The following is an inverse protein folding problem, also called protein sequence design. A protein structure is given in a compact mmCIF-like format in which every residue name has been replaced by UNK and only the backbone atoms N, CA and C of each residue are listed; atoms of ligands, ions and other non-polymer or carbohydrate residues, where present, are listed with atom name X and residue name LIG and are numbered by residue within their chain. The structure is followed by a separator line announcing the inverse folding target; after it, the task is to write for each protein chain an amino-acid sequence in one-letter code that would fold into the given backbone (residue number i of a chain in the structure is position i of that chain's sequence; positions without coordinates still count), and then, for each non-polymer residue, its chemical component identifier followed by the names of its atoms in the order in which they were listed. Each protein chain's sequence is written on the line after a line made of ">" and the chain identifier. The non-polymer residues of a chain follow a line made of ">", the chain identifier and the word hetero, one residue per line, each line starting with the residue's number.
data_IF_843032125344
#
_entry.id   IF_843032125344
#
_cell.length_a   1.000
_cell.length_b   1.000
_cell.length_c   1.000
_cell.angle_alpha   90.00
_cell.angle_beta   90.00
_cell.angle_gamma   90.00
#
_symmetry.space_group_name_H-M   'P 1'
#
loop_
_entity.id
_entity.type
_entity.pdbx_description
1 polymer ?
#
# COMPACT_ATOMS: atom_id res chain seq x y z
N UNK A 1 -41.38 62.61 -18.24
CA UNK A 1 -39.70 61.83 -18.84
C UNK A 1 -39.33 61.33 -17.72
N UNK A 2 -38.88 60.36 -17.40
CA UNK A 2 -37.73 59.43 -16.45
C UNK A 2 -37.21 59.52 -15.78
N UNK A 3 -36.29 59.41 -15.18
CA UNK A 3 -36.57 57.99 -14.60
C UNK A 3 -36.00 57.70 -12.88
N UNK A 4 -36.16 56.49 -12.73
CA UNK A 4 -35.66 55.54 -11.48
C UNK A 4 -35.37 56.08 -9.88
N UNK A 5 -36.21 55.24 -9.01
CA UNK A 5 -36.33 54.88 -7.60
C UNK A 5 -35.51 53.47 -7.57
N UNK A 6 -34.17 54.03 -7.15
CA UNK A 6 -33.18 52.46 -6.83
C UNK A 6 -33.73 51.96 -5.20
N UNK A 7 -34.46 51.10 -4.83
CA UNK A 7 -34.34 50.55 -3.78
C UNK A 7 -33.35 49.35 -3.38
N UNK A 8 -32.98 49.18 -2.51
CA UNK A 8 -31.93 48.34 -2.30
C UNK A 8 -32.89 46.77 -1.61
N UNK A 9 -32.55 45.76 -2.08
CA UNK A 9 -32.92 44.69 -1.66
C UNK A 9 -31.40 43.80 -1.29
N UNK A 10 -31.15 43.99 -0.07
CA UNK A 10 -29.65 42.98 0.02
C UNK A 10 -30.14 41.26 -0.16
N UNK A 11 -28.85 40.84 -0.69
CA UNK A 11 -28.82 39.57 -0.92
C UNK A 11 -27.35 38.76 -0.63
N UNK A 12 -27.40 38.14 0.86
CA UNK A 12 -26.58 37.55 1.59
C UNK A 12 -25.52 36.74 0.29
N UNK A 13 -23.92 37.12 -0.32
CA UNK A 13 -23.51 36.41 -0.69
C UNK A 13 -22.39 35.49 0.40
N UNK A 14 -23.03 34.03 -0.09
CA UNK A 14 -21.95 32.81 0.75
C UNK A 14 -20.86 32.68 -0.39
N UNK A 15 -20.01 33.00 0.15
CA UNK A 15 -18.82 32.81 -0.66
C UNK A 15 -18.15 31.16 -0.55
N UNK A 16 -18.76 30.22 -1.70
CA UNK A 16 -18.15 29.24 -1.57
C UNK A 16 -16.34 29.30 -2.48
N UNK A 17 -15.71 28.94 -2.30
CA UNK A 17 -14.32 29.12 -3.10
C UNK A 17 -14.18 27.87 -3.41
N UNK A 18 -14.03 27.40 -4.83
CA UNK A 18 -13.95 26.19 -5.37
C UNK A 18 -12.47 26.12 -5.55
N UNK A 19 -12.35 25.30 -4.62
CA UNK A 19 -11.00 24.58 -4.75
C UNK A 19 -10.89 23.70 -6.07
N UNK A 20 -9.96 24.05 -7.01
CA UNK A 20 -9.66 23.60 -8.12
C UNK A 20 -8.77 22.59 -7.88
N UNK A 21 -9.07 20.80 -6.88
CA UNK A 21 -8.24 20.00 -6.72
C UNK A 21 -8.09 19.34 -8.27
N UNK A 22 -7.02 19.92 -9.43
CA UNK A 22 -6.24 19.50 -10.10
C UNK A 22 -5.65 17.82 -9.68
N UNK A 23 -6.58 16.86 -9.47
CA UNK A 23 -6.15 15.20 -9.00
C UNK A 23 -6.00 14.68 -10.50
N UNK A 24 -5.43 14.94 -10.94
CA UNK A 24 -4.58 13.91 -12.27
C UNK A 24 -5.68 12.74 -12.54
N UNK A 25 -6.45 12.45 -13.47
CA UNK A 25 -7.18 11.45 -13.60
C UNK A 25 -6.36 10.84 -14.28
N UNK A 26 -6.07 9.48 -13.89
CA UNK A 26 -5.51 8.37 -14.42
C UNK A 26 -6.42 7.64 -15.30
N UNK A 27 -6.95 8.14 -16.62
CA UNK A 27 -8.08 7.43 -17.36
C UNK A 27 -7.96 5.96 -17.18
N UNK A 28 -8.88 5.01 -17.21
CA UNK A 28 -9.94 4.38 -17.51
C UNK A 28 -9.96 3.88 -18.98
N UNK A 29 -9.20 3.78 -19.70
CA UNK A 29 -9.58 3.63 -21.38
C UNK A 29 -8.64 1.88 -21.72
N UNK A 30 -9.24 0.97 -21.14
CA UNK A 30 -9.91 -0.21 -22.37
C UNK A 30 -10.48 -1.21 -22.31
N UNK A 31 -11.64 -0.65 -22.40
CA UNK A 31 -13.17 -1.23 -22.46
C UNK A 31 -13.11 -2.78 -23.36
N UNK A 32 -12.52 -3.80 -22.40
CA UNK A 32 -12.67 -5.06 -22.53
C UNK A 32 -13.20 -5.97 -21.80
N UNK A 33 -14.49 -6.24 -21.36
CA UNK A 33 -15.06 -6.83 -20.52
C UNK A 33 -14.81 -7.21 -19.24
N UNK A 34 -15.13 -5.85 -18.35
CA UNK A 34 -15.81 -5.54 -17.00
C UNK A 34 -16.90 -6.71 -17.02
N UNK A 35 -16.37 -8.21 -16.73
CA UNK A 35 -17.27 -8.87 -15.79
C UNK A 35 -17.35 -8.62 -14.51
N UNK A 36 -18.21 -7.97 -14.27
CA UNK A 36 -18.34 -7.48 -12.70
C UNK A 36 -18.56 -8.65 -12.43
N UNK A 37 -16.94 -9.34 -11.31
CA UNK A 37 -16.81 -10.72 -10.51
C UNK A 37 -17.61 -9.74 -9.47
N UNK A 38 -18.61 -10.48 -9.27
CA UNK A 38 -19.53 -9.92 -7.87
C UNK A 38 -18.85 -9.92 -6.95
N UNK A 39 -19.26 -9.23 -5.79
CA UNK A 39 -18.44 -8.45 -4.99
C UNK A 39 -18.01 -9.61 -4.19
N UNK A 40 -17.51 -10.89 -3.57
CA UNK A 40 -17.17 -11.32 -2.54
C UNK A 40 -16.90 -10.53 -1.71
N UNK A 41 -17.42 -9.86 -0.26
CA UNK A 41 -17.09 -8.63 0.13
C UNK A 41 -15.92 -9.44 1.08
N UNK A 42 -15.02 -10.17 1.21
CA UNK A 42 -14.18 -10.98 1.62
C UNK A 42 -12.86 -10.00 1.42
N UNK A 43 -12.16 -9.63 2.82
CA UNK A 43 -11.25 -8.72 3.14
C UNK A 43 -9.90 -9.74 2.53
N UNK A 44 -8.88 -8.82 2.60
CA UNK A 44 -7.63 -9.27 1.99
C UNK A 44 -7.03 -10.54 2.79
N UNK A 45 -6.85 -10.46 4.16
CA UNK A 45 -6.43 -11.68 4.66
C UNK A 45 -6.97 -12.83 4.78
N UNK A 46 -8.55 -12.82 4.39
CA UNK A 46 -9.20 -13.90 3.87
C UNK A 46 -9.23 -14.73 2.90
N UNK A 47 -8.80 -13.79 1.66
CA UNK A 47 -8.55 -13.81 0.98
C UNK A 47 -6.87 -14.45 0.20
N UNK A 48 -5.98 -13.95 1.33
CA UNK A 48 -5.31 -14.78 1.36
C UNK A 48 -5.12 -16.22 2.12
N UNK A 49 -5.60 -16.45 2.80
CA UNK A 49 -5.82 -17.40 3.32
C UNK A 49 -6.54 -18.45 3.09
N UNK A 50 -7.89 -18.33 1.90
CA UNK A 50 -8.52 -18.76 0.79
C UNK A 50 -7.70 -18.64 -0.16
N UNK A 51 -7.02 -18.17 -0.48
CA UNK A 51 -5.79 -18.96 -1.62
C UNK A 51 -4.39 -19.37 -0.98
N UNK A 52 -4.12 -19.46 0.07
CA UNK A 52 -3.24 -20.48 0.11
C UNK A 52 -3.86 -22.43 0.96
N UNK A 53 -5.63 -21.76 1.12
CA UNK A 53 -6.13 -22.88 1.02
C UNK A 53 -6.60 -23.90 0.09
N UNK A 54 -7.34 -23.03 -1.03
CA UNK A 54 -7.83 -23.72 -2.11
C UNK A 54 -6.92 -23.82 -3.22
N UNK A 55 -5.88 -23.53 -3.41
CA UNK A 55 -4.53 -23.64 -4.39
C UNK A 55 -5.39 -22.55 -5.66
N UNK A 56 -5.40 -21.36 -5.04
CA UNK A 56 -5.79 -19.95 -5.84
C UNK A 56 -5.12 -18.95 -5.82
N UNK A 57 -4.54 -18.41 -7.20
CA UNK A 57 -3.82 -17.50 -7.05
C UNK A 57 -4.53 -15.59 -6.42
N UNK A 58 -4.21 -15.38 -5.68
CA UNK A 58 -4.45 -14.20 -5.06
C UNK A 58 -3.35 -13.16 -5.31
N UNK A 59 -3.98 -11.64 -6.07
CA UNK A 59 -3.02 -10.43 -6.44
C UNK A 59 -3.69 -9.35 -4.78
N UNK A 60 -2.74 -8.85 -4.44
CA UNK A 60 -3.17 -7.45 -3.75
C UNK A 60 -2.71 -6.39 -3.97
N UNK A 61 -2.51 -5.35 -3.97
CA UNK A 61 -1.67 -3.92 -3.79
C UNK A 61 -2.56 -3.01 -3.37
N UNK A 62 -2.08 -1.63 -3.31
CA UNK A 62 -2.14 -0.68 -2.38
C UNK A 62 -0.84 0.72 -2.50
N UNK A 63 -0.49 1.15 -1.53
CA UNK A 63 -0.08 2.26 -1.65
C UNK A 63 0.60 2.32 0.46
N UNK A 64 1.71 2.04 0.81
CA UNK A 64 2.51 2.54 1.48
C UNK A 64 2.64 4.67 1.74
N UNK A 65 2.15 4.67 3.04
CA UNK A 65 1.98 6.19 3.13
C UNK A 65 2.22 6.64 5.21
N UNK A 66 3.47 6.56 5.33
CA UNK A 66 4.01 6.44 6.90
C UNK A 66 5.02 7.81 6.64
N UNK A 67 5.22 8.20 8.25
CA UNK A 67 6.06 9.04 8.33
C UNK A 67 7.40 8.05 9.09
N UNK A 68 8.38 8.10 9.33
CA UNK A 68 9.34 7.16 9.61
C UNK A 68 10.30 8.01 10.47
N UNK A 69 10.97 8.21 11.35
CA UNK A 69 11.71 8.01 12.44
C UNK A 69 13.10 7.51 12.45
N UNK A 70 14.17 8.55 11.49
CA UNK A 70 15.43 7.74 11.56
C UNK A 70 16.26 7.85 12.90
N UNK A 71 17.23 6.73 13.19
CA UNK A 71 17.74 6.68 14.23
C UNK A 71 18.30 8.01 14.50
N UNK A 72 18.66 8.92 13.74
CA UNK A 72 19.75 10.23 14.25
C UNK A 72 17.83 11.53 14.23
N UNK A 73 17.01 11.24 14.39
CA UNK A 73 15.46 11.45 14.76
C UNK A 73 15.27 12.25 13.71
N UNK A 74 15.64 12.02 12.49
CA UNK A 74 15.29 12.51 11.23
C UNK A 74 13.85 12.06 10.89
N UNK A 75 13.16 12.97 10.73
CA UNK A 75 11.80 12.79 9.61
C UNK A 75 11.60 12.48 8.45
N UNK A 76 11.11 11.42 7.97
CA UNK A 76 11.11 11.04 6.76
C UNK A 76 9.18 10.83 6.28
N UNK A 77 8.99 11.48 4.88
CA UNK A 77 7.65 11.28 4.45
C UNK A 77 8.03 9.81 3.38
N UNK A 78 7.10 8.92 3.75
CA UNK A 78 7.45 7.63 3.22
C UNK A 78 6.06 7.47 2.54
N UNK A 79 6.12 7.05 1.06
CA UNK A 79 5.06 6.90 0.44
C UNK A 79 5.62 6.00 -0.78
N UNK A 80 4.87 5.26 -1.64
CA UNK A 80 4.93 4.29 -2.51
C UNK A 80 3.99 3.18 -2.63
N UNK A 81 3.65 2.66 -3.98
CA UNK A 81 2.93 1.31 -4.20
C UNK A 81 3.59 -0.01 -4.21
N UNK A 82 2.64 -0.73 -3.56
CA UNK A 82 3.16 -2.32 -3.44
C UNK A 82 2.35 -2.94 -3.72
N UNK A 83 2.59 -4.10 -4.44
CA UNK A 83 1.98 -5.32 -4.72
C UNK A 83 2.51 -6.59 -4.20
N UNK A 84 1.48 -7.56 -3.88
CA UNK A 84 1.72 -8.71 -3.37
C UNK A 84 0.96 -9.92 -4.34
N UNK A 85 1.21 -11.05 -4.55
CA UNK A 85 0.99 -12.17 -4.98
C UNK A 85 1.11 -13.24 -4.30
N UNK A 86 0.47 -13.72 -4.26
CA UNK A 86 0.30 -15.36 -3.40
C UNK A 86 -0.42 -16.51 -4.43
N UNK A 87 0.60 -17.89 -4.48
CA UNK A 87 -0.04 -18.87 -5.00
C UNK A 87 0.42 -19.68 -3.63
N UNK A 88 -0.05 -20.80 -3.86
CA UNK A 88 0.10 -22.13 -3.39
C UNK A 88 0.63 -22.99 -4.07
N UNK A 89 1.94 -23.73 -3.36
CA UNK A 89 2.31 -24.95 -4.23
C UNK A 89 1.36 -25.95 -3.86
N UNK A 90 1.03 -26.94 -5.01
CA UNK A 90 0.09 -27.70 -5.16
C UNK A 90 0.34 -28.69 -4.32
N UNK A 91 0.02 -29.51 -3.39
CA UNK A 91 -0.62 -30.06 -2.85
C UNK A 91 -0.45 -29.42 -1.14
N UNK A 92 -0.41 -28.33 -0.77
CA UNK A 92 -1.41 -27.94 0.27
C UNK A 92 -0.55 -28.13 1.56
N UNK A 93 0.78 -28.41 1.82
CA UNK A 93 1.38 -28.66 2.58
C UNK A 93 2.94 -27.85 2.81
N UNK A 94 2.86 -27.22 2.04
CA UNK A 94 4.28 -26.26 1.92
C UNK A 94 3.87 -24.65 2.32
N UNK A 95 5.22 -23.83 2.38
CA UNK A 95 4.98 -22.82 2.37
C UNK A 95 4.05 -21.67 1.12
N UNK A 96 3.57 -20.80 1.22
CA UNK A 96 3.35 -20.37 0.28
C UNK A 96 4.13 -19.48 -1.07
N UNK A 97 4.06 -19.64 -2.06
CA UNK A 97 4.88 -18.94 -2.72
C UNK A 97 4.32 -17.34 -2.77
N UNK A 98 4.97 -16.37 -2.48
CA UNK A 98 4.86 -14.87 -1.54
C UNK A 98 5.84 -14.13 -2.55
N UNK A 99 5.52 -13.67 -3.80
CA UNK A 99 6.18 -12.30 -4.53
C UNK A 99 5.87 -11.05 -3.74
N UNK A 100 6.22 -9.89 -2.89
CA UNK A 100 6.09 -8.68 -2.59
C UNK A 100 7.36 -8.38 -3.44
N UNK A 101 6.68 -6.69 -4.21
CA UNK A 101 7.76 -5.68 -4.49
C UNK A 101 6.75 -4.53 -4.18
N UNK A 102 7.86 -3.39 -3.96
CA UNK A 102 7.30 -2.23 -3.46
C UNK A 102 8.43 -1.40 -4.37
N UNK A 103 8.06 0.26 -4.54
CA UNK A 103 8.82 1.39 -4.68
C UNK A 103 8.10 2.32 -3.79
N UNK A 104 9.75 2.55 -3.04
CA UNK A 104 9.39 3.86 -1.79
C UNK A 104 9.99 5.30 -2.09
N UNK A 105 9.32 6.35 -2.24
CA UNK A 105 10.21 7.36 -1.99
C UNK A 105 10.21 7.76 -0.70
N UNK A 106 11.16 8.24 -0.51
CA UNK A 106 11.52 9.09 1.16
C UNK A 106 11.91 10.74 1.13
N UNK A 107 11.02 11.40 1.39
CA UNK A 107 11.52 12.62 1.75
C UNK A 107 11.39 13.05 3.08
N UNK A 108 12.29 13.88 3.29
CA UNK A 108 12.55 14.48 4.69
C UNK A 108 11.16 15.57 4.83
N UNK A 109 10.50 15.60 6.02
CA UNK A 109 9.96 16.99 6.35
C UNK A 109 10.33 17.84 6.08
N UNK A 110 11.60 18.64 5.98
CA UNK A 110 11.74 20.03 5.68
C UNK A 110 12.10 19.82 3.71
N UNK A 111 11.70 19.05 3.11
CA UNK A 111 12.01 18.60 1.81
C UNK A 111 13.52 18.72 0.93
N UNK A 112 14.49 18.79 2.05
CA UNK A 112 15.56 18.89 1.64
C UNK A 112 16.95 17.86 0.89
N UNK A 113 16.00 16.40 1.38
CA UNK A 113 16.62 15.41 0.47
C UNK A 113 15.30 14.49 0.13
N UNK A 114 15.55 13.67 -0.56
CA UNK A 114 14.58 12.45 -1.07
C UNK A 114 15.54 11.22 -1.55
N UNK A 115 15.31 10.13 -1.44
CA UNK A 115 15.79 8.80 -1.59
C UNK A 115 14.41 8.03 -1.99
N UNK A 116 15.28 7.28 -3.22
CA UNK A 116 14.40 5.95 -3.31
C UNK A 116 14.53 4.53 -3.15
N UNK A 117 13.54 3.91 -2.76
CA UNK A 117 14.20 2.09 -2.54
C UNK A 117 13.08 1.38 -3.21
N UNK A 118 13.51 0.24 -3.51
CA UNK A 118 12.73 -0.86 -4.00
C UNK A 118 12.68 -1.80 -3.42
N UNK A 119 11.98 -2.66 -2.83
CA UNK A 119 11.56 -4.38 -2.47
C UNK A 119 11.47 -5.05 -2.95
N UNK A 120 12.41 -5.70 -2.98
CA UNK A 120 12.10 -7.26 -4.10
C UNK A 120 12.62 -8.45 -3.53
N UNK A 121 12.33 -9.49 -4.12
CA UNK A 121 12.62 -10.65 -3.91
C UNK A 121 12.15 -11.76 -2.53
N UNK A 122 11.38 -10.94 -2.20
CA UNK A 122 10.20 -11.43 -0.49
C UNK A 122 10.39 -12.89 -0.69
N UNK A 123 10.95 -13.62 0.06
CA UNK A 123 11.14 -15.45 0.62
C UNK A 123 10.02 -15.36 1.71
N UNK A 124 8.85 -15.83 1.89
CA UNK A 124 7.91 -15.99 3.09
C UNK A 124 9.04 -17.45 3.79
N UNK A 125 9.96 -17.38 4.57
CA UNK A 125 10.22 -18.45 5.92
C UNK A 125 8.95 -18.93 7.02
N UNK A 126 7.94 -18.04 7.41
CA UNK A 126 6.87 -18.57 7.77
C UNK A 126 5.64 -17.67 7.91
N UNK A 127 4.75 -18.08 7.96
CA UNK A 127 3.32 -17.62 7.74
C UNK A 127 2.26 -18.30 9.23
N UNK A 128 1.44 -17.49 9.27
CA UNK A 128 0.27 -18.06 10.62
C UNK A 128 -0.75 -16.25 10.49
N UNK A 129 -2.31 -17.13 10.31
CA UNK A 129 -3.13 -16.38 9.85
C UNK A 129 -4.22 -16.14 10.93
N UNK A 130 -5.09 -15.62 11.93
CA UNK A 130 -5.96 -15.50 12.79
C UNK A 130 -7.18 -14.64 11.95
N UNK A 131 -8.17 -14.45 12.32
CA UNK A 131 -9.29 -13.70 12.19
C UNK A 131 -9.39 -12.04 11.65
N UNK A 132 -8.61 -11.89 12.58
CA UNK A 132 -7.88 -10.10 12.89
C UNK A 132 -6.69 -9.97 12.00
N UNK A 133 -5.90 -11.02 11.63
CA UNK A 133 -4.93 -10.64 11.28
C UNK A 133 -3.85 -12.02 10.39
N UNK A 134 -3.12 -11.63 8.64
CA UNK A 134 -2.48 -12.09 8.53
C UNK A 134 -1.01 -12.16 8.38
N UNK A 135 -0.18 -12.85 9.25
CA UNK A 135 1.75 -12.34 8.97
C UNK A 135 2.52 -13.18 8.23
N UNK A 136 3.61 -12.91 7.61
CA UNK A 136 3.86 -13.26 6.37
C UNK A 136 5.80 -12.83 7.33
N UNK A 137 6.61 -13.81 8.18
CA UNK A 137 7.70 -13.46 7.88
C UNK A 137 8.45 -13.92 7.05
N UNK A 138 9.64 -13.64 6.66
CA UNK A 138 10.62 -14.09 5.87
C UNK A 138 12.10 -13.09 5.64
N UNK A 139 12.73 -13.37 4.47
CA UNK A 139 13.73 -12.15 3.79
C UNK A 139 13.36 -11.65 2.57
N UNK A 140 13.25 -10.03 2.40
CA UNK A 140 13.37 -9.71 0.93
C UNK A 140 14.81 -8.82 0.68
N UNK A 141 14.58 -8.24 -0.72
CA UNK A 141 16.09 -7.30 -0.99
C UNK A 141 15.44 -5.70 -1.15
N UNK A 142 16.32 -5.44 -0.12
CA UNK A 142 16.00 -3.67 -0.36
C UNK A 142 17.40 -2.86 -0.84
N UNK A 143 16.97 -2.04 -2.05
CA UNK A 143 18.04 -1.29 -2.67
C UNK A 143 18.11 0.12 -1.48
N UNK A 144 19.66 0.15 -0.95
CA UNK A 144 19.96 1.49 -0.52
C UNK A 144 21.52 2.34 -1.28
N UNK A 145 21.49 3.35 -0.62
CA UNK A 145 22.64 4.24 -1.66
C UNK A 145 23.78 2.76 -1.61
N UNK A 146 24.29 2.20 -0.81
CA UNK A 146 25.09 1.37 -0.94
C UNK A 146 25.26 0.06 -1.97
N UNK A 147 24.08 -0.02 -2.15
CA UNK A 147 23.27 -1.15 -3.42
C UNK A 147 22.76 -2.15 -2.41
N UNK A 148 21.89 -2.81 -2.81
CA UNK A 148 20.61 -4.26 -2.56
C UNK A 148 21.06 -4.24 -1.42
N UNK A 149 20.50 -4.81 -0.47
CA UNK A 149 21.23 -5.72 0.72
C UNK A 149 19.77 -6.37 0.96
N UNK A 150 19.83 -7.80 1.39
CA UNK A 150 18.69 -8.82 2.01
C UNK A 150 19.07 -8.76 3.13
N UNK A 151 17.54 -8.74 4.28
CA UNK A 151 17.00 -8.29 5.52
C UNK A 151 16.04 -8.79 5.89
N UNK A 152 16.07 -9.43 6.78
CA UNK A 152 14.93 -10.18 7.73
C UNK A 152 13.25 -9.13 7.68
N UNK A 153 12.39 -9.47 7.52
CA UNK A 153 11.00 -8.36 7.18
C UNK A 153 9.99 -9.09 7.74
N UNK A 154 8.71 -8.75 8.35
CA UNK A 154 7.69 -9.13 8.50
C UNK A 154 6.32 -8.40 7.72
N UNK A 155 5.59 -8.89 7.50
CA UNK A 155 4.51 -8.33 6.76
C UNK A 155 2.83 -8.80 7.21
N UNK A 156 2.77 -7.76 8.05
CA UNK A 156 0.75 -8.14 8.54
C UNK A 156 0.03 -7.57 7.87
N UNK A 157 -1.01 -8.05 7.82
CA UNK A 157 -2.18 -7.57 7.21
C UNK A 157 -3.42 -7.71 8.64
N UNK A 158 -3.45 -6.39 8.92
CA UNK A 158 -4.35 -5.99 10.02
C UNK A 158 -5.93 -6.15 9.52
N UNK A 159 -6.53 -6.12 9.84
CA UNK A 159 -8.37 -6.29 9.74
C UNK A 159 -8.76 -6.05 8.25
N UNK A 160 -7.59 -6.91 7.74
CA UNK A 160 -8.46 -6.73 6.18
C UNK A 160 -7.95 -5.70 5.06
N UNK A 161 -7.55 -4.43 6.10
CA UNK A 161 -7.40 -3.44 5.45
C UNK A 161 -6.09 -2.73 5.40
N UNK A 162 -5.33 -2.85 6.52
CA UNK A 162 -4.07 -2.37 6.48
C UNK A 162 -3.03 -3.41 6.43
N UNK A 163 -1.92 -2.74 5.36
CA UNK A 163 -0.53 -3.55 5.55
C UNK A 163 0.48 -2.97 6.38
N UNK A 164 1.08 -3.33 7.26
CA UNK A 164 2.41 -2.74 8.20
C UNK A 164 3.35 -4.07 7.58
N UNK A 165 4.53 -3.30 7.20
CA UNK A 165 6.06 -3.94 6.85
C UNK A 165 7.19 -2.97 7.56
N UNK A 166 7.56 -4.42 8.30
CA UNK A 166 8.71 -4.23 8.98
C UNK A 166 9.86 -4.51 8.98
N UNK A 167 11.05 -4.13 8.89
CA UNK A 167 12.47 -4.15 8.22
C UNK A 167 12.90 -4.60 9.23
N UNK A 168 14.00 -5.55 10.12
CA UNK A 168 14.90 -5.23 10.85
C UNK A 168 16.28 -4.63 10.46
N UNK A 169 15.77 -3.76 11.15
CA UNK A 169 16.89 -2.97 11.04
C UNK A 169 18.84 -3.00 11.70
N UNK A 170 18.90 -3.74 12.45
CA UNK A 170 19.57 -4.09 12.82
C UNK A 170 20.81 -4.55 11.84
N UNK A 171 20.58 -5.09 11.12
CA UNK A 171 21.39 -5.23 9.82
C UNK A 171 21.46 -4.06 8.98
N UNK A 172 20.35 -3.37 8.67
CA UNK A 172 20.50 -1.84 8.19
C UNK A 172 20.64 -0.59 8.77
N UNK A 173 21.59 -0.16 9.07
CA UNK A 173 21.67 1.22 9.86
C UNK A 173 21.12 2.59 9.16
N UNK A 174 20.19 1.96 7.64
CA UNK A 174 19.96 3.29 7.12
C UNK A 174 18.63 3.43 7.17
N UNK A 175 17.67 2.79 7.34
CA UNK A 175 16.03 2.69 8.02
C UNK A 175 15.87 3.24 9.42
N UNK A 176 14.81 4.35 9.57
CA UNK A 176 14.32 4.07 10.67
C UNK A 176 13.58 3.23 11.30
N UNK A 177 13.85 2.19 12.72
CA UNK A 177 12.62 1.20 13.17
C UNK A 177 11.66 1.33 13.15
N UNK A 178 10.70 2.53 12.93
CA UNK A 178 9.48 3.04 12.78
C UNK A 178 9.03 1.66 11.42
N UNK A 179 7.42 0.88 11.70
CA UNK A 179 6.91 0.00 10.33
C UNK A 179 6.70 1.13 9.17
N UNK A 180 6.62 0.63 8.08
CA UNK A 180 6.27 1.38 6.92
C UNK A 180 4.21 0.87 7.29
N UNK A 181 3.36 1.73 7.30
CA UNK A 181 1.79 1.41 7.45
C UNK A 181 1.63 1.70 5.98
N UNK A 182 0.31 1.26 5.42
CA UNK A 182 -0.14 1.40 3.90
C UNK A 182 -1.68 0.81 4.26
N UNK A 183 -2.20 1.56 2.93
CA UNK A 183 -3.75 0.55 2.80
C UNK A 183 -3.59 -0.25 1.59
N UNK A 184 -4.26 -1.22 1.71
CA UNK A 184 -5.21 -2.15 0.66
C UNK A 184 -5.75 -1.49 -0.04
N UNK A 185 -5.62 -1.00 -1.21
CA UNK A 185 -6.50 -1.01 -2.38
C UNK A 185 -7.51 -1.98 -3.38
N UNK A 186 -6.44 -2.51 -3.51
CA UNK A 186 -7.58 -3.61 -4.72
C UNK A 186 -6.94 -5.24 -4.30
N UNK A 187 -7.91 -5.82 -3.84
CA UNK A 187 -7.14 -7.26 -4.00
C UNK A 187 -8.49 -8.19 -5.20
N UNK A 188 -7.74 -9.15 -5.97
CA UNK A 188 -8.33 -9.99 -6.75
C UNK A 188 -7.33 -11.87 -6.65
N UNK A 189 -8.79 -12.18 -6.24
CA UNK A 189 -8.42 -13.92 -6.29
C UNK A 189 -8.95 -14.53 -8.02
N UNK A 190 -8.06 -15.17 -8.22
CA UNK A 190 -8.06 -15.45 -9.64
C UNK A 190 -8.43 -16.79 -9.48
N UNK A 191 -9.48 -17.31 -10.52
CA UNK A 191 -9.66 -18.98 -10.56
C UNK A 191 -8.49 -19.14 -11.63
N UNK A 192 -8.38 -20.73 -11.08
CA UNK A 192 -7.10 -21.40 -11.93
C UNK A 192 -8.18 -21.79 -13.68
#
# INVERSE_FOLDING_TARGET
>A
MTTAKQQQQAAAILGLSAILVAGMAFSALLSGNVAQAQGDNLGMSDRITAAMKDNKRMVASGVFSTMQTGADGAHWLVYGPWRMIVTQPDGGNENPNVSFRASVRMVMTDGNAMHRHAISDFKVSKWFSDDSSTTLEGKATITTRDGPVETPVTIKILQKQVIVFTIDTSVLNHFGETPLYGIVGMVRTLGN
#
